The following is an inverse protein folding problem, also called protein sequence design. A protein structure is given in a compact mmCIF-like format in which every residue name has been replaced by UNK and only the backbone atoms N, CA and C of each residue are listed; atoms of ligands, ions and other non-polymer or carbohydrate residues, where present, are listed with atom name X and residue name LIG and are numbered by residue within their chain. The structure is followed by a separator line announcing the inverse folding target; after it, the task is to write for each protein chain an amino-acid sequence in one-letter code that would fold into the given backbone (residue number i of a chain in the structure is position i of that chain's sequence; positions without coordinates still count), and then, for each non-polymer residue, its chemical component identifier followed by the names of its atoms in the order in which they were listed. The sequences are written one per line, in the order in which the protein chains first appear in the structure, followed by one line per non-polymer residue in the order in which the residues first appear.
data_IF_418218344351
#
_entry.id   IF_418218344351
#
_cell.length_a   1.000
_cell.length_b   1.000
_cell.length_c   1.000
_cell.angle_alpha   90.00
_cell.angle_beta   90.00
_cell.angle_gamma   90.00
#
_symmetry.space_group_name_H-M   'P 1'
#
loop_
_entity.id
_entity.type
_entity.pdbx_description
1 polymer ?
#
# COMPACT_ATOMS: atom_id res chain seq x y z
N UNK A 1 15.18 -6.00 -39.60
CA UNK A 1 15.85 -6.92 -38.37
C UNK A 1 15.93 -5.75 -37.14
N UNK A 2 15.29 -5.68 -36.12
CA UNK A 2 15.88 -5.01 -34.88
C UNK A 2 16.49 -5.89 -34.11
N UNK A 3 17.15 -5.37 -33.77
CA UNK A 3 17.95 -6.63 -32.56
C UNK A 3 18.10 -5.97 -31.71
N UNK A 4 16.68 -4.83 -31.10
CA UNK A 4 16.85 -4.45 -29.53
C UNK A 4 16.08 -5.89 -28.51
N UNK A 5 16.78 -5.48 -27.23
CA UNK A 5 15.90 -6.79 -26.29
C UNK A 5 14.66 -6.64 -26.06
N UNK A 6 13.75 -7.63 -26.07
CA UNK A 6 12.92 -8.07 -25.50
C UNK A 6 12.98 -7.23 -23.94
N UNK A 7 11.91 -6.40 -23.76
CA UNK A 7 11.94 -5.91 -22.22
C UNK A 7 10.64 -6.44 -21.95
N UNK A 8 10.41 -7.29 -20.38
CA UNK A 8 9.02 -7.42 -20.04
C UNK A 8 8.86 -6.88 -18.41
N UNK A 9 7.88 -5.78 -18.49
CA UNK A 9 7.70 -5.74 -17.03
C UNK A 9 6.36 -6.56 -16.86
N UNK A 10 6.18 -7.02 -15.45
CA UNK A 10 4.60 -7.69 -14.97
C UNK A 10 4.14 -6.28 -14.44
N UNK A 11 2.52 -6.05 -14.60
CA UNK A 11 1.57 -5.08 -14.50
C UNK A 11 1.23 -4.90 -13.40
N UNK A 12 1.79 -5.61 -12.06
CA UNK A 12 1.62 -5.42 -10.64
C UNK A 12 3.02 -4.98 -9.94
N UNK A 13 3.88 -4.89 -10.64
CA UNK A 13 5.29 -4.29 -10.18
C UNK A 13 5.53 -3.24 -10.49
N UNK A 14 5.83 -1.95 -9.21
CA UNK A 14 6.60 -1.04 -9.61
C UNK A 14 8.28 -1.31 -9.29
N UNK A 15 9.16 -0.38 -10.18
CA UNK A 15 10.58 -0.38 -9.90
C UNK A 15 11.46 1.24 -9.70
N UNK A 16 12.11 1.14 -8.58
CA UNK A 16 12.29 3.21 -8.55
C UNK A 16 13.82 3.04 -9.58
N UNK A 17 14.43 1.88 -9.79
CA UNK A 17 15.40 1.90 -11.63
C UNK A 17 15.01 1.06 -11.55
N UNK A 18 15.51 0.73 -13.13
CA UNK A 18 15.16 -0.34 -14.11
C UNK A 18 17.00 -0.71 -14.46
N UNK A 19 17.18 -2.14 -14.14
CA UNK A 19 18.12 -2.52 -14.49
C UNK A 19 18.77 -2.04 -16.40
N UNK A 20 20.13 -1.87 -16.41
CA UNK A 20 21.04 -1.78 -17.61
C UNK A 20 21.12 -2.16 -18.33
N UNK A 21 21.38 -3.50 -17.92
CA UNK A 21 21.61 -4.95 -18.99
C UNK A 21 20.46 -5.20 -20.08
N UNK A 22 21.13 -5.60 -20.96
CA UNK A 22 20.17 -6.39 -22.02
C UNK A 22 19.27 -7.66 -21.65
N UNK A 23 20.11 -8.54 -21.37
CA UNK A 23 20.19 -9.60 -20.95
C UNK A 23 19.78 -10.10 -19.39
N UNK A 24 18.81 -9.91 -18.74
CA UNK A 24 18.83 -10.09 -17.07
C UNK A 24 17.31 -9.78 -16.63
N UNK A 25 17.56 -10.48 -15.32
CA UNK A 25 16.37 -10.53 -14.69
C UNK A 25 16.77 -10.07 -13.39
N UNK A 26 15.57 -8.98 -13.13
CA UNK A 26 16.00 -8.36 -11.96
C UNK A 26 15.76 -8.81 -10.50
N UNK A 27 16.32 -9.36 -9.60
CA UNK A 27 15.86 -9.29 -8.31
C UNK A 27 15.62 -8.67 -6.75
N UNK A 28 14.82 -9.01 -5.94
CA UNK A 28 15.13 -7.85 -4.98
C UNK A 28 14.79 -9.09 -3.70
N UNK A 29 15.22 -8.73 -2.69
CA UNK A 29 15.66 -9.08 -1.50
C UNK A 29 14.02 -9.82 -0.93
N UNK A 30 14.02 -11.45 -0.61
CA UNK A 30 12.80 -11.81 0.20
C UNK A 30 12.92 -11.46 1.08
N UNK A 31 11.92 -10.35 2.05
CA UNK A 31 11.45 -10.08 3.70
C UNK A 31 10.38 -10.95 3.70
N UNK A 32 9.66 -11.44 3.12
CA UNK A 32 8.34 -12.37 3.56
C UNK A 32 8.76 -13.88 2.54
N UNK A 33 7.72 -14.75 3.22
CA UNK A 33 7.80 -16.12 2.70
C UNK A 33 6.93 -15.89 1.27
N UNK A 34 8.19 -15.57 -0.18
CA UNK A 34 7.48 -15.47 -1.19
C UNK A 34 7.64 -17.37 -1.85
N UNK A 35 6.18 -17.88 -2.18
CA UNK A 35 5.50 -18.77 -3.07
C UNK A 35 6.54 -18.50 -4.42
N UNK A 36 6.63 -17.52 -4.95
CA UNK A 36 6.75 -17.18 -6.10
C UNK A 36 8.31 -16.76 -6.39
N UNK A 37 8.67 -18.10 -7.46
CA UNK A 37 10.25 -17.84 -8.53
C UNK A 37 11.06 -17.35 -7.21
N UNK A 38 11.40 -17.74 -6.06
CA UNK A 38 12.76 -17.60 -5.00
C UNK A 38 13.85 -18.40 -6.10
N UNK A 39 14.83 -17.74 -5.70
CA UNK A 39 15.81 -17.91 -6.56
C UNK A 39 16.73 -18.09 -4.66
N UNK A 40 17.12 -19.50 -4.47
CA UNK A 40 17.90 -19.87 -3.86
C UNK A 40 19.19 -19.19 -3.94
N UNK A 41 19.66 -19.21 -5.02
CA UNK A 41 21.21 -19.22 -4.93
C UNK A 41 21.74 -17.74 -4.45
N UNK A 42 20.80 -16.95 -4.61
CA UNK A 42 20.84 -15.25 -4.45
C UNK A 42 20.03 -14.91 -3.21
N UNK A 43 19.62 -15.41 -2.48
CA UNK A 43 18.31 -15.62 -1.41
C UNK A 43 17.17 -14.11 -1.98
N UNK A 44 16.81 -14.10 -3.16
CA UNK A 44 16.49 -13.64 -3.32
C UNK A 44 14.82 -13.73 -4.62
N UNK A 45 14.17 -13.22 -4.72
CA UNK A 45 13.05 -13.07 -5.85
C UNK A 45 12.93 -12.00 -6.89
N UNK A 46 12.72 -13.08 -7.71
CA UNK A 46 12.48 -12.47 -9.56
C UNK A 46 11.12 -11.01 -8.85
N UNK A 47 11.28 -10.13 -9.20
CA UNK A 47 11.14 -8.67 -8.96
C UNK A 47 10.18 -7.99 -10.31
N UNK A 48 9.67 -9.13 -11.12
CA UNK A 48 8.81 -8.99 -12.25
C UNK A 48 9.66 -8.06 -13.48
N UNK A 49 10.77 -7.65 -13.53
CA UNK A 49 11.07 -7.43 -15.23
C UNK A 49 12.49 -8.10 -15.47
N UNK A 50 12.24 -8.42 -16.52
CA UNK A 50 13.13 -9.08 -17.39
C UNK A 50 13.90 -8.81 -18.87
N UNK A 51 14.93 -8.79 -18.89
CA UNK A 51 15.62 -8.41 -20.31
C UNK A 51 15.77 -9.79 -21.02
N UNK A 52 15.76 -9.89 -22.19
CA UNK A 52 16.09 -10.73 -23.15
C UNK A 52 16.80 -10.31 -24.65
N UNK A 53 17.84 -10.47 -24.42
CA UNK A 53 19.02 -9.88 -25.82
C UNK A 53 19.01 -10.78 -26.92
N UNK A 54 18.03 -11.85 -26.78
CA UNK A 54 17.53 -12.67 -28.37
C UNK A 54 16.29 -13.07 -28.15
N UNK A 55 15.48 -11.86 -28.21
CA UNK A 55 13.95 -12.07 -28.32
C UNK A 55 13.67 -13.54 -29.22
N UNK A 56 13.95 -13.93 -30.17
CA UNK A 56 13.89 -15.22 -31.20
C UNK A 56 14.13 -16.51 -30.27
N UNK A 57 15.09 -16.45 -29.00
CA UNK A 57 15.58 -17.62 -28.53
C UNK A 57 14.57 -17.45 -27.46
N UNK A 58 14.18 -16.67 -27.07
CA UNK A 58 12.81 -16.49 -25.48
C UNK A 58 11.69 -17.04 -26.37
N UNK A 59 10.95 -16.49 -27.47
CA UNK A 59 9.67 -16.75 -28.02
C UNK A 59 9.47 -18.19 -28.23
N UNK A 60 11.31 -18.46 -28.69
CA UNK A 60 11.10 -20.12 -29.01
C UNK A 60 11.19 -21.22 -27.44
N UNK A 61 11.78 -20.79 -26.67
CA UNK A 61 12.01 -20.92 -25.18
C UNK A 61 10.70 -21.71 -24.34
N UNK A 62 9.27 -20.18 -24.99
CA UNK A 62 8.10 -20.10 -24.26
C UNK A 62 7.44 -20.88 -25.01
N UNK A 63 7.50 -21.24 -26.57
CA UNK A 63 7.01 -22.09 -27.20
C UNK A 63 7.02 -23.82 -26.90
N UNK A 64 8.19 -23.76 -26.76
CA UNK A 64 8.38 -25.16 -25.89
C UNK A 64 8.08 -25.52 -24.68
N UNK A 65 8.02 -24.63 -23.92
CA UNK A 65 7.27 -24.75 -22.29
C UNK A 65 6.45 -24.72 -22.61
N UNK A 66 5.52 -24.76 -23.41
CA UNK A 66 3.98 -24.46 -24.04
C UNK A 66 2.82 -23.08 -23.09
N UNK A 67 4.31 -22.10 -22.72
CA UNK A 67 3.73 -20.85 -22.19
C UNK A 67 4.01 -20.74 -20.86
N UNK A 68 4.33 -21.59 -20.46
CA UNK A 68 5.24 -21.63 -18.95
C UNK A 68 6.02 -21.02 -18.98
N UNK A 69 6.09 -19.69 -18.03
CA UNK A 69 6.89 -18.66 -18.17
C UNK A 69 8.22 -18.98 -17.61
N UNK A 70 8.09 -19.65 -15.95
CA UNK A 70 9.32 -19.71 -15.73
C UNK A 70 10.02 -20.93 -16.30
N UNK A 71 9.66 -21.68 -16.97
CA UNK A 71 10.20 -23.20 -17.62
C UNK A 71 11.15 -22.32 -18.68
N UNK A 72 10.45 -21.52 -19.66
CA UNK A 72 10.57 -20.35 -20.60
C UNK A 72 12.01 -19.80 -20.07
N UNK A 73 12.15 -19.15 -18.85
CA UNK A 73 13.30 -18.00 -19.14
C UNK A 73 14.47 -19.71 -18.31
N UNK A 74 14.25 -20.43 -17.25
CA UNK A 74 14.93 -21.69 -17.24
C UNK A 74 15.79 -21.97 -18.93
N UNK A 75 15.02 -22.39 -19.63
CA UNK A 75 15.63 -22.65 -21.28
C UNK A 75 16.63 -21.79 -21.89
N UNK A 76 15.95 -20.95 -21.92
CA UNK A 76 16.34 -19.86 -22.61
C UNK A 76 17.91 -19.24 -21.75
N UNK A 77 17.66 -19.48 -20.50
CA UNK A 77 19.17 -19.04 -19.58
C UNK A 77 19.94 -20.09 -19.93
N UNK A 78 19.80 -21.84 -20.25
CA UNK A 78 20.36 -22.53 -20.59
C UNK A 78 20.95 -22.24 -21.91
N UNK A 79 20.63 -21.72 -22.53
CA UNK A 79 21.24 -21.95 -24.37
C UNK A 79 21.72 -20.49 -24.07
N UNK A 80 20.98 -19.23 -23.68
CA UNK A 80 22.14 -17.67 -23.85
C UNK A 80 22.78 -16.78 -22.88
N UNK A 81 22.56 -18.12 -21.96
CA UNK A 81 23.03 -17.15 -20.26
C UNK A 81 21.74 -15.74 -19.94
N UNK A 82 21.91 -16.21 -18.97
CA UNK A 82 21.04 -14.78 -18.02
C UNK A 82 21.80 -13.88 -16.84
N UNK A 83 21.95 -12.74 -16.58
CA UNK A 83 22.95 -11.88 -15.38
C UNK A 83 21.34 -11.78 -14.62
N UNK A 84 21.67 -11.77 -13.07
CA UNK A 84 21.11 -11.32 -12.42
C UNK A 84 21.44 -9.99 -11.89
N UNK A 85 20.37 -9.22 -11.74
CA UNK A 85 20.87 -7.64 -10.74
C UNK A 85 19.81 -7.54 -9.94
N UNK A 86 20.32 -6.87 -8.97
CA UNK A 86 19.79 -6.36 -7.72
C UNK A 86 19.04 -5.03 -7.77
N UNK A 87 17.93 -4.72 -7.53
CA UNK A 87 17.40 -3.62 -7.70
C UNK A 87 16.87 -2.77 -6.28
N UNK A 88 17.41 -1.67 -5.87
CA UNK A 88 17.44 -1.23 -4.45
C UNK A 88 15.79 -0.99 -4.39
N UNK A 89 14.94 -1.12 -5.27
CA UNK A 89 13.78 -0.15 -4.71
C UNK A 89 12.90 -1.05 -5.64
N UNK A 90 11.61 -1.98 -4.71
CA UNK A 90 10.79 -2.62 -5.88
C UNK A 90 9.60 -2.75 -4.90
N UNK A 91 8.58 -2.55 -5.11
CA UNK A 91 7.65 -2.47 -5.21
C UNK A 91 6.39 -3.39 -5.68
N UNK A 92 6.07 -4.39 -4.79
CA UNK A 92 5.08 -5.70 -5.24
C UNK A 92 3.52 -5.59 -4.97
N UNK A 93 2.69 -5.59 -6.13
CA UNK A 93 1.88 -4.77 -5.97
C UNK A 93 0.19 -6.48 -6.19
N UNK A 94 1.13 -7.33 -6.66
CA UNK A 94 0.52 -8.86 -7.27
C UNK A 94 0.28 -9.74 -5.89
N UNK A 95 0.98 -9.40 -4.54
CA UNK A 95 0.20 -9.95 -3.38
C UNK A 95 0.08 -9.69 -2.53
N UNK A 96 -1.15 -10.02 -1.83
CA UNK A 96 -1.78 -8.96 -1.07
C UNK A 96 -1.23 -8.59 0.01
N UNK A 97 0.15 -9.43 0.82
CA UNK A 97 0.76 -8.98 2.15
C UNK A 97 1.65 -8.07 2.02
N UNK A 98 2.39 -7.98 0.54
CA UNK A 98 3.16 -6.74 0.14
C UNK A 98 2.27 -5.51 -0.60
N UNK A 99 1.00 -6.20 -1.09
CA UNK A 99 0.27 -5.02 -1.48
C UNK A 99 0.21 -3.72 -0.61
N UNK A 100 -0.23 -4.04 0.54
CA UNK A 100 -0.27 -2.80 2.15
C UNK A 100 0.69 -1.93 2.00
N UNK A 101 2.29 -3.36 2.13
CA UNK A 101 3.49 -3.05 2.24
C UNK A 101 4.04 -1.68 1.67
N UNK A 102 3.74 -2.02 -0.20
CA UNK A 102 3.97 -1.31 -1.03
C UNK A 102 3.65 0.25 -1.56
N UNK A 103 1.87 -0.05 -1.02
CA UNK A 103 1.29 0.96 -1.02
C UNK A 103 1.34 2.13 0.23
N UNK A 104 1.84 2.09 1.48
CA UNK A 104 2.27 2.39 2.63
C UNK A 104 3.32 2.89 2.45
N UNK A 105 4.42 2.77 1.40
CA UNK A 105 5.74 3.50 0.95
C UNK A 105 5.59 4.19 -0.16
N UNK A 106 4.64 4.10 -0.84
CA UNK A 106 4.24 5.12 -1.98
C UNK A 106 3.11 5.85 -1.66
N UNK A 107 2.29 6.13 -0.53
CA UNK A 107 1.16 6.54 -0.57
C UNK A 107 1.93 8.01 -0.18
N UNK A 108 1.53 9.13 -1.29
CA UNK A 108 1.81 10.55 -1.23
C UNK A 108 1.44 11.40 0.18
N UNK A 109 2.41 11.76 0.61
CA UNK A 109 2.61 13.12 1.42
C UNK A 109 1.82 14.07 0.89
N UNK A 110 0.25 14.28 1.45
CA UNK A 110 -0.34 15.34 1.13
C UNK A 110 0.81 16.66 1.92
N UNK A 111 0.37 17.46 0.79
CA UNK A 111 1.80 18.73 0.56
C UNK A 111 1.65 19.33 2.37
N UNK A 112 0.46 19.05 3.30
CA UNK A 112 0.58 19.91 4.59
C UNK A 112 0.53 18.82 5.70
N UNK A 113 0.53 17.22 5.31
CA UNK A 113 1.15 16.40 6.03
C UNK A 113 2.04 15.25 6.32
N UNK A 114 3.04 15.05 7.30
CA UNK A 114 3.72 14.07 6.73
C UNK A 114 3.09 12.99 7.35
N UNK A 115 3.37 11.94 7.03
CA UNK A 115 2.38 10.36 6.98
C UNK A 115 3.75 9.42 6.96
N UNK A 116 4.34 8.47 8.08
CA UNK A 116 5.29 7.67 7.83
C UNK A 116 4.42 6.07 7.86
N UNK A 117 4.61 5.37 7.57
CA UNK A 117 4.26 4.10 8.15
C UNK A 117 5.53 2.95 8.50
N UNK A 118 5.43 2.47 9.00
CA UNK A 118 7.03 1.51 9.63
C UNK A 118 6.06 0.84 10.63
N UNK A 119 6.71 -0.85 10.52
CA UNK A 119 6.54 -1.95 11.78
C UNK A 119 5.26 -1.91 12.09
N UNK A 120 4.26 -1.24 10.94
CA UNK A 120 2.92 -1.78 12.04
C UNK A 120 2.18 -0.55 12.55
N UNK A 121 3.03 0.56 12.16
CA UNK A 121 2.98 1.88 12.98
C UNK A 121 2.99 3.13 12.31
N UNK A 122 1.39 4.15 12.33
CA UNK A 122 0.98 4.96 11.69
C UNK A 122 1.46 5.95 12.26
N UNK A 123 2.91 6.62 12.21
CA UNK A 123 3.46 8.05 12.21
C UNK A 123 2.53 9.20 11.50
N UNK A 124 2.13 10.45 12.46
CA UNK A 124 1.24 11.25 11.55
C UNK A 124 1.98 12.94 12.06
N UNK A 125 2.41 13.91 11.17
CA UNK A 125 2.47 14.74 12.11
C UNK A 125 1.92 16.09 10.68
N UNK A 126 2.28 17.33 10.65
CA UNK A 126 1.29 18.22 9.87
C UNK A 126 1.41 19.55 10.27
N UNK A 127 1.12 20.44 9.39
CA UNK A 127 0.46 21.80 9.38
C UNK A 127 -1.24 21.96 9.34
N UNK A 128 -1.73 23.34 9.89
CA UNK A 128 -1.47 23.53 11.17
C UNK A 128 -1.00 22.75 12.04
N UNK A 129 -0.16 22.79 13.10
CA UNK A 129 0.36 22.21 14.62
C UNK A 129 -1.14 21.44 14.85
N UNK A 130 -2.17 22.65 15.05
CA UNK A 130 -3.48 22.76 15.58
C UNK A 130 -4.47 21.29 15.69
N UNK A 131 -4.38 21.43 13.89
CA UNK A 131 -4.94 20.31 13.45
C UNK A 131 -4.96 18.92 14.02
N UNK A 132 -2.91 18.70 14.22
CA UNK A 132 -2.61 17.34 14.77
C UNK A 132 -2.58 17.20 15.78
N UNK A 133 -3.07 18.20 16.71
CA UNK A 133 -3.45 18.37 18.20
C UNK A 133 -4.39 17.56 18.17
N UNK A 134 -5.77 17.98 17.52
CA UNK A 134 -7.03 18.34 18.02
C UNK A 134 -7.12 16.41 17.59
N UNK A 135 -6.76 16.22 16.39
CA UNK A 135 -6.99 14.67 16.06
C UNK A 135 -6.46 13.46 17.06
N UNK A 136 -4.90 13.98 17.63
CA UNK A 136 -4.76 13.29 18.85
C UNK A 136 -5.55 13.38 20.13
N UNK A 137 -5.96 14.18 20.43
CA UNK A 137 -6.97 14.54 21.77
C UNK A 137 -7.97 13.79 21.20
N UNK A 138 -8.78 14.03 20.28
CA UNK A 138 -10.13 12.78 19.54
C UNK A 138 -10.21 11.39 20.23
N UNK A 139 -8.85 11.08 19.53
CA UNK A 139 -8.66 9.82 20.01
C UNK A 139 -8.17 9.41 21.42
N UNK A 140 -7.69 10.10 22.54
CA UNK A 140 -7.41 9.92 23.69
C UNK A 140 -8.48 10.21 24.37
N UNK A 141 -9.52 11.69 23.62
CA UNK A 141 -11.07 11.46 24.16
C UNK A 141 -11.98 10.20 23.79
N UNK A 142 -11.95 9.67 22.81
CA UNK A 142 -12.84 8.57 22.81
C UNK A 142 -13.08 7.93 24.03
N UNK A 143 -14.33 7.39 24.32
CA UNK A 143 -14.91 6.56 25.22
C UNK A 143 -14.65 4.60 24.88
N UNK A 144 -14.25 4.21 26.30
CA UNK A 144 -13.89 3.00 25.85
C UNK A 144 -14.65 2.07 25.07
N UNK A 145 -16.04 2.37 24.80
CA UNK A 145 -16.95 1.18 24.43
C UNK A 145 -16.59 2.25 22.61
N UNK A 146 -15.99 2.96 22.14
CA UNK A 146 -16.11 3.22 20.83
C UNK A 146 -14.43 3.07 20.15
N UNK A 147 -13.72 3.10 20.97
CA UNK A 147 -12.24 2.87 21.36
C UNK A 147 -12.01 1.34 19.73
N UNK A 148 -12.81 0.19 19.82
CA UNK A 148 -12.78 -1.05 18.95
C UNK A 148 -13.09 0.08 17.73
N UNK A 149 -13.62 0.71 17.27
CA UNK A 149 -13.72 1.08 15.98
C UNK A 149 -13.04 2.12 15.34
N UNK A 150 -11.85 2.10 16.25
CA UNK A 150 -10.98 3.48 15.26
C UNK A 150 -9.41 2.40 15.73
N UNK A 151 -8.50 3.12 14.64
CA UNK A 151 -6.92 2.36 15.16
C UNK A 151 -6.67 2.62 16.53
N UNK A 152 -5.56 1.96 17.07
CA UNK A 152 -5.43 2.42 18.90
C UNK A 152 -4.53 3.07 18.36
N UNK A 153 -4.35 4.05 19.28
CA UNK A 153 -3.48 5.40 19.66
C UNK A 153 -1.89 4.75 20.68
N UNK A 154 -1.15 4.96 19.73
CA UNK A 154 -0.02 4.43 20.43
C UNK A 154 0.81 5.71 20.86
N UNK A 155 1.16 6.79 20.58
CA UNK A 155 1.73 7.69 21.08
C UNK A 155 1.32 9.07 20.73
N UNK A 156 1.56 10.05 21.55
CA UNK A 156 1.25 11.66 20.93
C UNK A 156 2.76 12.08 21.79
N UNK A 157 3.32 13.15 20.83
CA UNK A 157 4.47 13.81 21.25
C UNK A 157 4.35 15.26 20.76
N UNK A 158 5.85 15.67 20.42
CA UNK A 158 6.43 16.26 19.98
C UNK A 158 7.91 16.22 18.81
N UNK A 159 8.20 16.16 17.75
CA UNK A 159 9.41 16.25 17.24
C UNK A 159 10.64 17.20 17.83
N UNK A 160 11.99 17.20 17.28
CA UNK A 160 12.80 18.16 18.35
C UNK A 160 12.79 19.50 17.33
N UNK A 161 11.97 19.78 16.67
CA UNK A 161 11.47 20.58 15.76
C UNK A 161 9.79 21.39 16.58
N UNK A 162 9.34 21.01 17.57
CA UNK A 162 8.34 21.40 18.53
C UNK A 162 6.92 20.93 17.96
N UNK A 163 6.77 19.95 16.48
CA UNK A 163 6.05 20.07 15.82
C UNK A 163 5.19 18.51 16.61
N UNK A 164 4.01 18.78 16.86
CA UNK A 164 2.94 17.88 17.42
C UNK A 164 2.76 16.50 16.29
N UNK A 165 3.07 15.02 16.95
CA UNK A 165 3.13 14.75 16.23
C UNK A 165 1.78 13.43 16.82
N UNK A 166 1.34 12.29 16.36
CA UNK A 166 0.71 11.18 16.88
C UNK A 166 0.89 9.83 16.16
N UNK A 167 1.25 8.51 16.87
CA UNK A 167 1.40 7.31 15.98
C UNK A 167 -0.10 6.84 16.27
N UNK A 168 -0.51 5.92 15.65
CA UNK A 168 -1.62 4.74 15.88
C UNK A 168 -1.17 3.70 14.88
N UNK A 169 -1.92 2.57 15.25
CA UNK A 169 -1.97 1.03 14.62
C UNK A 169 -1.88 1.23 13.28
N UNK A 170 -0.87 0.63 12.29
CA UNK A 170 -1.50 0.61 10.82
C UNK A 170 -2.87 -0.55 10.68
N UNK A 171 -3.66 -0.39 10.24
CA UNK A 171 -4.83 -1.59 9.65
C UNK A 171 -4.61 -1.36 8.28
N UNK A 172 -3.69 -3.17 7.91
CA UNK A 172 -3.66 -3.27 6.66
C UNK A 172 -4.72 -3.97 5.99
N UNK A 173 -5.63 -2.99 5.63
CA UNK A 173 -7.51 -2.85 4.85
C UNK A 173 -7.40 -2.00 4.10
N UNK A 174 -8.32 -2.27 2.72
CA UNK A 174 -8.67 -1.44 1.93
C UNK A 174 -9.52 -0.43 2.39
N UNK A 175 -9.49 0.85 2.21
CA UNK A 175 -11.27 1.72 2.10
C UNK A 175 -12.28 1.95 1.80
N UNK A 176 -13.47 2.23 2.38
CA UNK A 176 -14.83 1.57 1.75
C UNK A 176 -14.53 2.26 0.54
N UNK A 177 -13.98 3.51 0.30
CA UNK A 177 -14.13 4.58 -0.79
C UNK A 177 -13.16 3.44 -2.29
N UNK A 178 -12.06 3.01 -1.99
CA UNK A 178 -11.45 2.12 -2.85
C UNK A 178 -11.88 0.60 -3.39
N UNK A 179 -12.90 -0.06 -2.36
CA UNK A 179 -14.32 -1.03 -2.18
C UNK A 179 -15.27 -1.00 -3.18
N UNK A 180 -15.55 0.49 -2.86
CA UNK A 180 -16.67 0.89 -3.87
C UNK A 180 -16.60 1.00 -5.20
N UNK A 181 -15.58 2.04 -5.30
CA UNK A 181 -15.26 1.82 -6.66
C UNK A 181 -14.27 0.93 -7.73
N UNK A 182 -13.61 -0.25 -6.71
CA UNK A 182 -12.92 -0.85 -7.53
C UNK A 182 -13.50 -2.47 -7.19
N UNK A 183 -14.20 -2.74 -6.52
CA UNK A 183 -14.88 -4.11 -5.99
C UNK A 183 -16.17 -4.00 -6.84
N UNK A 184 -16.35 -5.23 -6.94
CA UNK A 184 -17.94 -5.99 -7.65
C UNK A 184 -18.57 -6.73 -6.62
N UNK A 185 -19.12 -6.01 -5.17
CA UNK A 185 -19.43 -6.56 -4.05
C UNK A 185 -20.60 -6.68 -4.29
N UNK A 186 -21.50 -7.33 -4.17
CA UNK A 186 -23.17 -7.28 -3.99
C UNK A 186 -23.62 -6.52 -2.94
N UNK A 187 -25.35 -6.51 -3.12
CA UNK A 187 -26.16 -5.33 -2.54
C UNK A 187 -26.00 -5.89 -0.92
N UNK A 188 -26.01 -7.35 -1.02
CA UNK A 188 -25.84 -8.11 0.27
C UNK A 188 -24.83 -7.15 1.48
N UNK A 189 -23.32 -7.03 0.20
CA UNK A 189 -22.14 -6.48 1.39
C UNK A 189 -22.57 -5.48 2.12
N UNK A 190 -23.23 -4.43 0.81
CA UNK A 190 -23.43 -3.02 1.25
C UNK A 190 -24.29 -3.02 2.08
N UNK A 191 -25.62 -4.31 2.15
CA UNK A 191 -26.52 -3.93 3.49
C UNK A 191 -25.97 -4.33 4.58
N UNK A 192 -24.94 -5.33 4.81
CA UNK A 192 -23.63 -5.58 5.62
C UNK A 192 -22.78 -4.22 6.49
N UNK A 193 -22.31 -3.59 5.22
CA UNK A 193 -21.65 -2.52 5.78
C UNK A 193 -22.17 -1.15 6.09
N UNK A 194 -23.34 -1.27 5.89
CA UNK A 194 -24.44 -0.44 6.12
C UNK A 194 -25.10 -0.60 7.74
N UNK A 195 -25.26 -1.64 8.00
CA UNK A 195 -25.67 -1.84 9.30
C UNK A 195 -25.00 -1.99 10.31
N UNK A 196 -23.47 -2.18 10.02
CA UNK A 196 -22.23 -2.05 10.75
C UNK A 196 -22.27 -0.18 11.21
N UNK A 197 -22.31 0.43 10.02
CA UNK A 197 -22.27 2.12 9.90
C UNK A 197 -23.71 2.53 11.23
N UNK A 198 -24.87 1.84 11.04
CA UNK A 198 -25.73 2.15 11.79
C UNK A 198 -25.23 2.42 13.21
N UNK A 199 -24.83 1.07 13.72
CA UNK A 199 -24.74 -0.01 14.40
C UNK A 199 -23.35 1.27 15.80
N UNK A 200 -22.55 1.19 14.58
CA UNK A 200 -21.39 2.42 15.40
C UNK A 200 -22.16 3.81 15.51
N UNK A 201 -22.95 4.26 14.62
CA UNK A 201 -24.12 5.63 15.31
C UNK A 201 -24.52 5.61 16.17
N UNK A 202 -25.31 4.10 16.08
CA UNK A 202 -25.97 3.96 17.50
C UNK A 202 -25.53 4.02 18.89
N UNK A 203 -24.68 3.61 18.90
CA UNK A 203 -23.74 3.43 19.39
C UNK A 203 -23.07 4.75 20.50
N UNK A 204 -22.35 5.51 19.63
CA UNK A 204 -22.07 6.59 19.04
C UNK A 204 -23.09 7.86 20.21
N UNK A 205 -24.32 7.44 19.79
CA UNK A 205 -25.10 8.53 20.35
C UNK A 205 -25.33 8.07 22.23
N UNK A 206 -24.86 7.33 22.40
CA UNK A 206 -24.75 6.67 23.75
C UNK A 206 -24.05 7.75 24.78
N UNK A 207 -22.72 8.35 24.38
CA UNK A 207 -21.79 9.22 24.91
C UNK A 207 -21.95 10.30 24.19
N UNK A 208 -22.23 10.69 23.11
CA UNK A 208 -23.24 11.70 22.55
C UNK A 208 -24.39 12.12 22.23
N UNK A 209 -25.53 12.06 24.01
CA UNK A 209 -26.48 12.09 22.81
C UNK A 209 -26.87 13.66 22.55
N UNK A 210 -28.04 13.94 21.59
CA UNK A 210 -28.11 15.15 20.70
C UNK A 210 -28.61 16.13 21.88
N UNK A 211 -28.26 17.19 21.81
CA UNK A 211 -28.49 18.76 22.11
C UNK A 211 -27.35 19.71 22.60
N UNK A 212 -26.22 19.37 22.07
CA UNK A 212 -25.23 20.62 21.79
C UNK A 212 -26.04 21.64 20.17
N UNK A 213 -27.36 22.43 20.41
CA UNK A 213 -27.51 23.13 19.53
C UNK A 213 -26.15 24.38 18.77
N UNK A 214 -25.42 24.74 20.38
CA UNK A 214 -24.43 24.95 20.02
C UNK A 214 -23.30 24.71 18.95
N UNK A 215 -23.25 23.16 18.74
CA UNK A 215 -22.09 22.66 18.11
C UNK A 215 -22.65 22.59 16.53
N UNK A 216 -24.19 22.39 16.33
CA UNK A 216 -24.92 22.13 15.37
C UNK A 216 -24.93 24.22 14.63
N UNK A 217 -24.62 24.76 15.52
CA UNK A 217 -24.50 26.76 14.97
C UNK A 217 -22.85 26.55 15.09
N UNK A 218 -22.39 26.04 15.03
CA UNK A 218 -20.89 26.19 14.86
C UNK A 218 -20.54 25.53 13.60
N UNK A 219 -21.59 24.14 13.36
CA UNK A 219 -20.83 23.48 12.03
C UNK A 219 -21.46 24.22 11.18
N UNK A 220 -22.77 24.89 11.42
CA UNK A 220 -23.66 25.58 10.05
C UNK A 220 -22.86 27.47 9.99
N UNK A 221 -21.71 28.36 10.70
CA UNK A 221 -21.56 28.82 10.91
C UNK A 221 -20.00 28.69 10.28
N UNK A 222 -19.13 27.57 10.22
CA UNK A 222 -18.17 27.12 8.91
C UNK A 222 -18.61 26.73 7.98
N UNK A 223 -19.78 26.05 7.74
CA UNK A 223 -20.25 26.02 6.55
C UNK A 223 -20.52 26.80 5.21
N UNK A 224 -20.93 28.42 5.96
CA UNK A 224 -21.45 29.50 5.16
C UNK A 224 -20.14 30.26 5.18
N UNK A 225 -19.37 30.52 5.80
CA UNK A 225 -17.70 30.89 5.60
C UNK A 225 -16.71 30.12 4.74
N UNK A 226 -17.44 29.01 4.08
CA UNK A 226 -16.68 28.41 2.37
C UNK A 226 -17.46 28.70 1.44
N UNK A 227 -18.69 29.59 1.36
CA UNK A 227 -18.77 29.82 0.20
C UNK A 227 -18.42 31.73 -0.22
#
# INVERSE_FOLDING_TARGET
DNNEPLRLLHGDTLLGSFPQNENCIALAKAEDDYIWQFNEKYNAVWCGFFSFSNPKAFVRALALSQGDFAQAVNIYEEENGIEYEDVSSWYDFGHINTYFKSRSLITTQRAFNSLKIEDGVVWKSGSPPRKIEAEANWFRALPAGLKRFTPQLIQVGKTEQDSPFYETEYLPILPLNEIFVHGRNPVIFWEKVLGLISFYMSESRKYFPRGDEELLEKINQDSTALY
#
